data_IF_500092025674
#
_entry.id   IF_500092025674
#
_cell.length_a   1.000
_cell.length_b   1.000
_cell.length_c   1.000
_cell.angle_alpha   90.00
_cell.angle_beta   90.00
_cell.angle_gamma   90.00
#
_symmetry.space_group_name_H-M   'P 1'
#
loop_
_entity.id
_entity.type
_entity.pdbx_description
1 polymer ?
#
# COMPACT_ATOMS: atom_id res chain seq x y z
N UNK A 1 -9.67 -27.31 7.09
CA UNK A 1 -8.42 -26.38 7.22
C UNK A 1 -9.03 -24.81 7.66
N UNK A 2 -8.51 -24.52 8.34
CA UNK A 2 -8.72 -23.22 9.08
C UNK A 2 -8.41 -22.08 8.23
N UNK A 3 -9.41 -21.36 8.45
CA UNK A 3 -9.67 -19.79 7.27
C UNK A 3 -8.50 -18.59 7.87
N UNK A 4 -7.95 -18.10 6.74
CA UNK A 4 -7.19 -17.27 7.20
C UNK A 4 -7.39 -15.81 6.45
N UNK A 5 -7.07 -14.85 7.20
CA UNK A 5 -7.06 -13.29 6.15
C UNK A 5 -6.11 -13.33 5.79
N UNK A 6 -5.59 -12.56 4.35
CA UNK A 6 -4.32 -12.73 3.60
C UNK A 6 -4.21 -10.93 4.28
N UNK A 7 -2.87 -11.36 4.86
CA UNK A 7 -2.40 -9.78 5.15
C UNK A 7 -1.60 -9.07 4.37
N UNK A 8 -1.96 -8.10 4.45
CA UNK A 8 -1.28 -6.89 3.20
C UNK A 8 -0.91 -5.66 4.18
N UNK A 9 0.44 -4.95 3.40
CA UNK A 9 0.61 -3.87 3.54
C UNK A 9 0.31 -2.94 2.57
N UNK A 10 0.31 -1.27 2.96
CA UNK A 10 0.61 -0.41 2.13
C UNK A 10 0.79 0.62 2.70
N UNK A 11 1.01 1.63 1.20
CA UNK A 11 2.44 2.89 1.67
C UNK A 11 1.36 4.02 1.08
N UNK A 12 1.38 5.02 2.16
CA UNK A 12 0.98 6.38 2.29
C UNK A 12 1.94 7.44 1.62
N UNK A 13 2.46 8.10 0.63
CA UNK A 13 3.73 9.26 0.56
C UNK A 13 3.07 10.00 0.12
N UNK A 14 2.93 11.41 0.56
CA UNK A 14 2.76 12.76 0.00
C UNK A 14 3.73 13.39 -0.04
N UNK A 15 3.60 13.68 -1.93
CA UNK A 15 4.88 14.85 -1.96
C UNK A 15 4.32 16.28 -3.16
N UNK A 16 4.24 17.21 -2.44
CA UNK A 16 3.55 18.72 -3.57
C UNK A 16 2.45 18.38 -3.32
N UNK A 17 1.85 18.01 -2.49
CA UNK A 17 0.49 17.47 -2.46
C UNK A 17 -0.48 16.58 -3.49
N UNK A 18 0.53 15.90 -3.99
CA UNK A 18 0.40 14.23 -4.78
C UNK A 18 0.83 12.99 -4.13
N UNK A 19 0.36 12.11 -4.22
CA UNK A 19 -0.36 10.96 -3.50
C UNK A 19 0.44 9.60 -4.57
N UNK A 20 1.74 9.06 -4.23
CA UNK A 20 2.17 8.03 -4.83
C UNK A 20 1.15 6.92 -4.99
N UNK A 21 1.05 6.24 -6.43
CA UNK A 21 0.41 5.78 -6.39
C UNK A 21 0.80 4.58 -7.68
N UNK A 22 0.45 2.98 -8.10
CA UNK A 22 0.67 2.46 -8.93
C UNK A 22 0.00 2.30 -10.33
N UNK A 23 0.01 2.74 -11.34
CA UNK A 23 -0.76 2.28 -12.46
C UNK A 23 -0.56 0.49 -12.77
N UNK A 24 -1.60 -0.19 -12.74
CA UNK A 24 -1.61 -1.82 -12.77
C UNK A 24 -2.01 -1.96 -13.99
N UNK A 25 -2.00 -3.07 -14.84
CA UNK A 25 -2.44 -4.14 -15.82
C UNK A 25 -2.94 -5.39 -15.28
N UNK A 26 -4.69 -5.43 -14.84
CA UNK A 26 -5.01 -6.45 -14.27
C UNK A 26 -6.18 -6.43 -15.12
N UNK A 27 -6.24 -7.95 -16.22
CA UNK A 27 -7.34 -8.24 -16.97
C UNK A 27 -7.45 -7.67 -17.79
N UNK A 28 -6.31 -7.07 -18.70
CA UNK A 28 -6.59 -5.87 -20.08
C UNK A 28 -6.96 -4.67 -19.19
N UNK A 29 -7.11 -4.60 -17.99
CA UNK A 29 -7.77 -2.85 -17.74
C UNK A 29 -6.79 -2.59 -16.71
N UNK A 30 -6.59 -0.96 -16.54
CA UNK A 30 -5.53 -0.22 -16.33
C UNK A 30 -6.14 0.42 -14.98
N UNK A 31 -5.92 -0.46 -13.92
CA UNK A 31 -6.44 0.40 -12.77
C UNK A 31 -5.22 0.89 -11.72
N UNK A 32 -5.68 1.52 -10.83
CA UNK A 32 -4.62 2.34 -9.80
C UNK A 32 -4.92 1.52 -8.28
N UNK A 33 -3.71 1.23 -7.68
CA UNK A 33 -3.72 1.07 -5.88
C UNK A 33 -2.53 1.97 -5.65
N UNK A 34 -2.56 1.70 -4.41
CA UNK A 34 -1.56 2.23 -3.76
C UNK A 34 -0.08 1.43 -3.63
N UNK A 35 0.90 1.73 -3.75
CA UNK A 35 1.81 0.37 -3.47
C UNK A 35 1.60 -0.23 -2.19
N UNK A 36 1.72 -1.37 -2.56
CA UNK A 36 1.02 -2.45 -1.86
C UNK A 36 1.20 -3.83 -2.09
N UNK A 37 1.39 -4.77 -0.68
CA UNK A 37 1.41 -6.19 -1.43
C UNK A 37 0.90 -7.02 -0.40
N UNK A 38 1.68 -8.37 0.09
CA UNK A 38 1.17 -9.18 0.67
C UNK A 38 2.72 -9.31 1.81
N UNK A 39 2.68 -9.63 3.38
CA UNK A 39 3.12 -9.57 4.06
C UNK A 39 4.28 -11.09 3.83
N UNK A 40 5.42 -11.09 3.73
CA UNK A 40 6.19 -12.54 3.51
C UNK A 40 6.73 -12.84 4.91
N UNK A 41 6.64 -14.51 5.13
CA UNK A 41 6.99 -15.26 6.07
C UNK A 41 8.46 -14.76 6.52
N UNK A 42 8.88 -13.90 8.10
CA UNK A 42 9.90 -14.13 8.51
C UNK A 42 10.17 -12.54 8.15
N UNK A 43 9.15 -11.89 7.91
CA UNK A 43 9.58 -10.22 7.49
C UNK A 43 8.19 -9.62 8.66
N UNK A 44 9.00 -8.44 8.94
CA UNK A 44 7.97 -7.19 10.51
C UNK A 44 7.39 -6.87 8.84
N UNK A 45 5.75 -5.65 9.50
CA UNK A 45 5.12 -4.93 8.77
C UNK A 45 5.80 -4.20 8.54
N UNK A 46 6.66 -3.95 8.86
CA UNK A 46 7.62 -2.47 8.45
C UNK A 46 8.17 -2.53 7.25
N UNK A 47 9.31 -3.97 7.42
CA UNK A 47 9.65 -4.73 6.29
C UNK A 47 9.24 -5.03 5.23
N UNK A 48 7.51 -4.99 5.35
CA UNK A 48 6.79 -5.51 4.32
C UNK A 48 7.15 -4.20 3.29
N UNK A 49 6.26 -3.49 4.26
CA UNK A 49 5.88 -1.98 3.37
C UNK A 49 7.33 -1.55 2.38
N UNK A 50 8.35 -1.42 3.27
CA UNK A 50 9.50 -0.97 2.55
C UNK A 50 9.88 -1.70 1.60
N UNK A 51 9.78 -2.42 1.28
CA UNK A 51 9.86 -3.82 -0.03
C UNK A 51 9.04 -3.60 -1.18
N UNK A 52 7.69 -3.78 -0.67
CA UNK A 52 6.62 -3.66 -1.56
C UNK A 52 6.61 -2.09 -2.77
N UNK A 53 6.95 -0.59 -1.40
CA UNK A 53 7.03 0.21 -2.42
C UNK A 53 8.65 0.42 -3.23
N UNK A 54 9.68 -0.17 -2.80
CA UNK A 54 10.67 -0.29 -3.60
C UNK A 54 10.63 -1.21 -4.81
N UNK A 55 9.98 -2.44 -4.42
CA UNK A 55 9.24 -3.12 -5.85
C UNK A 55 8.47 -2.65 -6.66
N UNK A 56 7.52 -2.06 -6.48
CA UNK A 56 6.65 -1.45 -6.92
C UNK A 56 6.94 -0.15 -7.56
N UNK A 57 7.18 0.77 -7.17
CA UNK A 57 7.78 2.42 -6.94
C UNK A 57 8.83 2.81 -6.95
N UNK A 58 9.86 1.42 -7.43
CA UNK A 58 11.65 2.25 -7.34
C UNK A 58 12.01 3.17 -6.02
N UNK A 59 11.29 3.61 -5.22
CA UNK A 59 11.10 4.42 -4.15
C UNK A 59 11.84 3.64 -2.56
N UNK A 60 12.84 4.29 -2.17
CA UNK A 60 13.00 3.69 -0.50
C UNK A 60 11.90 4.57 0.03
N UNK A 61 11.36 3.93 0.78
CA UNK A 61 10.10 4.52 1.78
C UNK A 61 10.64 3.86 3.47
N UNK A 62 10.72 5.40 3.93
CA UNK A 62 10.64 5.46 5.63
C UNK A 62 9.18 5.88 6.24
N UNK A 63 8.61 4.58 6.82
CA UNK A 63 7.38 4.55 7.27
C UNK A 63 7.84 5.56 8.67
N UNK A 64 6.77 6.46 9.20
CA UNK A 64 6.73 7.21 10.06
C UNK A 64 5.82 7.02 10.98
N UNK A 65 4.24 6.49 10.42
CA UNK A 65 3.43 6.38 11.15
C UNK A 65 1.92 5.40 10.64
N UNK A 66 1.31 4.45 11.34
CA UNK A 66 0.62 3.84 10.94
C UNK A 66 -0.92 4.37 10.86
N UNK A 67 -1.54 4.61 9.66
CA UNK A 67 -2.58 5.29 9.01
C UNK A 67 -3.70 4.75 9.83
N UNK A 68 -3.46 3.16 9.73
CA UNK A 68 -4.76 2.64 9.94
C UNK A 68 -5.19 0.86 9.84
N UNK A 69 -5.51 0.10 9.88
CA UNK A 69 -6.03 -1.19 10.11
C UNK A 69 -7.18 -1.42 9.67
N UNK A 70 -7.50 -2.10 8.19
CA UNK A 70 -8.62 -2.35 7.74
C UNK A 70 -8.80 -3.84 6.91
N UNK A 71 -9.61 -4.26 6.99
CA UNK A 71 -10.45 -5.53 6.55
C UNK A 71 -11.38 -5.17 5.85
N UNK A 72 -11.19 -5.74 4.61
CA UNK A 72 -11.98 -5.80 3.29
C UNK A 72 -12.15 -7.33 2.79
N UNK A 73 -13.01 -7.76 2.90
CA UNK A 73 -13.81 -9.02 2.33
C UNK A 73 -14.09 -8.70 0.25
N UNK A 74 -13.12 -9.76 -0.27
CA UNK A 74 -13.09 -9.43 -1.72
C UNK A 74 -14.76 -9.57 -2.54
N UNK A 75 -15.02 -8.62 -2.92
CA UNK A 75 -16.72 -9.27 -3.39
C UNK A 75 -16.63 -10.00 -4.41
N UNK A 76 -15.64 -10.44 -5.24
CA UNK A 76 -15.55 -11.20 -6.51
C UNK A 76 -14.87 -12.60 -5.78
N UNK A 77 -14.24 -12.46 -4.69
CA UNK A 77 -13.44 -13.43 -4.22
C UNK A 77 -14.07 -13.62 -3.19
N UNK A 78 -15.14 -14.45 -2.38
CA UNK A 78 -16.03 -14.25 -1.18
C UNK A 78 -14.88 -15.11 -0.01
N UNK A 79 -13.96 -15.97 -0.43
CA UNK A 79 -13.12 -16.35 0.33
C UNK A 79 -12.23 -15.93 1.05
N UNK A 80 -11.61 -14.81 0.26
CA UNK A 80 -10.86 -13.81 -0.02
C UNK A 80 -10.87 -12.60 0.83
N UNK A 81 -10.35 -12.00 2.02
CA UNK A 81 -10.20 -10.90 3.25
C UNK A 81 -9.56 -10.85 3.77
N UNK A 82 -9.28 -9.44 3.06
CA UNK A 82 -7.50 -8.80 3.30
C UNK A 82 -7.61 -7.85 4.75
N UNK A 83 -6.64 -8.14 5.32
CA UNK A 83 -6.07 -7.46 6.31
C UNK A 83 -5.30 -6.55 6.06
N UNK A 84 -5.57 -4.97 5.43
CA UNK A 84 -4.42 -4.05 5.08
C UNK A 84 -4.00 -3.72 6.24
N UNK A 85 -2.21 -3.13 6.73
CA UNK A 85 -2.05 -2.47 7.43
C UNK A 85 -1.23 -1.16 6.66
N UNK A 86 -1.99 -0.38 6.61
CA UNK A 86 -2.14 0.89 5.86
C UNK A 86 -0.65 2.21 6.49
N UNK A 87 0.75 1.97 5.95
CA UNK A 87 1.79 3.09 7.05
C UNK A 87 1.63 4.34 5.66
N UNK A 88 1.92 5.36 6.53
CA UNK A 88 2.48 6.93 6.09
C UNK A 88 3.32 6.57 6.54
N UNK A 89 4.56 7.77 5.39
CA UNK A 89 5.82 7.76 5.21
C UNK A 89 6.38 8.54 4.47
N UNK A 90 7.79 8.62 4.14
CA UNK A 90 8.66 9.65 3.00
C UNK A 90 9.15 8.69 2.12
N UNK A 91 9.30 8.92 0.99
CA UNK A 91 10.18 8.35 -0.19
C UNK A 91 11.11 9.53 -0.28
N UNK A 92 12.52 8.79 0.46
CA UNK A 92 13.73 9.26 0.69
C UNK A 92 14.47 9.50 -0.69
N UNK A 93 14.50 8.23 -1.32
CA UNK A 93 15.74 8.17 -3.02
C UNK A 93 14.80 7.41 -3.54
N UNK A 94 14.87 7.78 -5.20
CA UNK A 94 14.15 7.01 -6.05
C UNK A 94 15.56 6.41 -6.59
N UNK A 95 15.10 4.53 -6.99
CA UNK A 95 16.51 3.95 -7.77
C UNK A 95 16.20 4.15 -9.24
N UNK A 96 16.26 5.12 -9.73
CA UNK A 96 16.24 5.08 -11.70
C UNK A 96 16.73 4.58 -12.34
N UNK A 97 15.89 3.69 -13.40
CA UNK A 97 16.04 2.98 -13.98
C UNK A 97 15.75 1.06 -13.43
N UNK A 98 15.03 1.03 -11.84
CA UNK A 98 15.04 0.03 -12.04
C UNK A 98 13.97 -0.44 -11.92
N UNK A 99 14.21 -2.31 -12.58
CA UNK A 99 12.80 -2.89 -12.98
C UNK A 99 11.70 -3.07 -11.84
N UNK A 100 10.71 -2.49 -11.90
CA UNK A 100 9.20 -2.51 -11.60
C UNK A 100 8.95 -3.75 -11.29
N UNK A 101 7.84 -4.32 -10.31
CA UNK A 101 7.31 -5.78 -10.21
C UNK A 101 6.56 -5.91 -11.88
N UNK A 102 6.13 -7.16 -11.83
CA UNK A 102 5.58 -7.45 -13.48
C UNK A 102 3.78 -7.10 -12.79
N UNK A 103 3.25 -6.88 -14.16
CA UNK A 103 1.79 -5.98 -14.18
C UNK A 103 2.26 -4.42 -13.95
N UNK A 104 3.07 -4.51 -13.01
CA UNK A 104 2.79 -2.55 -12.51
C UNK A 104 3.98 -1.91 -13.78
N UNK A 105 2.36 -0.89 -14.47
CA UNK A 105 3.07 -0.32 -15.74
C UNK A 105 4.50 0.97 -15.51
N UNK A 106 3.85 1.72 -14.09
CA UNK A 106 4.32 2.55 -13.87
C UNK A 106 4.06 3.04 -12.34
N UNK A 107 5.06 3.66 -11.43
CA UNK A 107 4.34 4.81 -10.25
C UNK A 107 3.76 5.98 -11.03
N UNK A 108 3.07 6.74 -10.24
CA UNK A 108 2.12 8.08 -10.49
C UNK A 108 2.36 8.96 -9.04
N UNK A 109 2.24 9.92 -9.04
CA UNK A 109 2.08 10.80 -8.15
C UNK A 109 0.54 11.92 -8.66
N UNK A 110 -0.35 11.38 -8.14
CA UNK A 110 -1.38 12.34 -8.16
C UNK A 110 -1.94 12.70 -7.70
N UNK A 111 -2.54 14.39 -7.54
CA UNK A 111 -3.58 14.64 -6.31
C UNK A 111 -4.68 14.12 -5.97
N UNK A 112 -5.33 14.83 -5.04
CA UNK A 112 -6.52 14.45 -4.41
C UNK A 112 -7.50 14.48 -5.38
N UNK A 113 -7.68 15.17 -6.38
CA UNK A 113 -8.06 15.83 -7.26
C UNK A 113 -8.44 14.39 -8.66
N UNK A 114 -7.06 14.71 -8.91
CA UNK A 114 -6.92 13.56 -9.97
C UNK A 114 -7.30 12.02 -9.68
N UNK A 115 -7.17 11.48 -8.14
CA UNK A 115 -7.55 10.29 -7.57
C UNK A 115 -9.06 9.90 -7.77
N UNK A 116 -9.91 11.49 -7.42
CA UNK A 116 -11.18 11.64 -7.58
C UNK A 116 -11.70 11.01 -9.19
N UNK A 117 -11.44 11.68 -9.93
CA UNK A 117 -11.49 11.97 -11.18
C UNK A 117 -11.58 10.37 -11.73
N UNK A 118 -10.16 9.78 -11.01
CA UNK A 118 -9.71 8.03 -11.55
C UNK A 118 -10.71 6.75 -10.85
N UNK A 119 -11.72 7.52 -9.50
CA UNK A 119 -12.42 6.79 -8.78
C UNK A 119 -12.98 5.46 -9.38
N UNK A 120 -13.03 5.12 -10.78
CA UNK A 120 -14.04 4.06 -11.78
C UNK A 120 -12.76 3.19 -11.57
N UNK A 121 -11.28 3.49 -11.78
CA UNK A 121 -10.23 2.98 -11.65
C UNK A 121 -9.65 2.25 -10.90
N UNK A 122 -9.61 2.71 -9.33
CA UNK A 122 -9.10 2.53 -8.25
C UNK A 122 -9.32 1.00 -7.95
N UNK A 123 -8.51 0.07 -7.60
CA UNK A 123 -8.33 -1.42 -7.58
C UNK A 123 -9.13 -1.70 -6.70
N UNK A 124 -9.64 -1.00 -5.84
CA UNK A 124 -10.49 -1.45 -4.33
C UNK A 124 -10.99 0.03 -3.66
N UNK A 125 -12.05 -0.05 -3.29
CA UNK A 125 -12.36 1.11 -1.96
C UNK A 125 -10.99 1.72 -1.17
N UNK A 126 -10.65 0.75 -0.86
CA UNK A 126 -9.53 1.35 0.23
C UNK A 126 -8.59 2.16 -0.14
N UNK A 127 -8.04 2.03 -1.28
CA UNK A 127 -7.39 3.42 -1.67
C UNK A 127 -8.04 4.54 -1.59
N UNK A 128 -8.91 5.04 -1.84
CA UNK A 128 -9.73 6.20 -1.43
C UNK A 128 -9.75 6.26 0.51
N UNK A 129 -10.55 5.14 0.73
CA UNK A 129 -10.01 4.93 1.99
C UNK A 129 -9.54 5.86 3.05
N UNK A 130 -8.10 4.88 2.28
CA UNK A 130 -6.80 4.91 3.26
C UNK A 130 -6.18 6.47 3.23
N UNK A 131 -6.66 6.79 1.95
CA UNK A 131 -5.64 8.51 1.71
C UNK A 131 -7.36 9.67 2.76
N UNK A 132 -8.00 9.46 2.58
CA UNK A 132 -9.30 9.70 3.22
C UNK A 132 -9.31 9.98 4.59
N UNK A 133 -8.59 8.63 5.51
CA UNK A 133 -8.19 8.68 6.73
C UNK A 133 -6.85 9.75 7.05
N UNK A 134 -5.84 9.07 6.22
CA UNK A 134 -4.81 10.08 6.43
C UNK A 134 -4.96 11.55 6.27
N UNK A 135 -6.13 12.27 5.40
CA UNK A 135 -6.12 13.73 5.29
C UNK A 135 -6.94 14.49 6.31
N UNK A 136 -7.54 13.21 7.18
CA UNK A 136 -8.52 13.89 8.42
C UNK A 136 -7.52 13.81 9.11
N UNK A 137 -5.68 13.02 9.18
CA UNK A 137 -5.20 13.36 10.59
C UNK A 137 -5.22 11.72 11.21
N UNK A 138 -5.65 10.86 10.48
CA UNK A 138 -5.23 9.60 11.34
C UNK A 138 -3.90 9.29 11.29
N UNK A 139 -3.52 9.12 12.66
CA UNK A 139 -1.85 8.87 12.82
C UNK A 139 -1.65 8.06 13.82
N UNK A 140 -1.67 6.66 14.00
CA UNK A 140 -0.78 5.92 15.11
C UNK A 140 0.56 6.05 15.16
N UNK A 141 1.31 5.75 16.08
CA UNK A 141 2.72 5.41 16.58
C UNK A 141 2.87 3.99 15.79
N UNK A 142 4.28 3.68 15.34
CA UNK A 142 4.29 2.83 14.68
C UNK A 142 4.55 1.58 16.01
N UNK A 143 5.10 1.93 17.49
CA UNK A 143 5.17 1.05 18.09
C UNK A 143 4.07 0.80 18.68
N UNK A 144 2.67 1.03 18.36
CA UNK A 144 1.46 0.22 18.39
C UNK A 144 1.55 -1.16 17.99
N UNK A 145 2.63 -1.30 17.34
CA UNK A 145 2.98 -2.92 16.72
C UNK A 145 4.20 -3.01 17.02
N UNK A 146 3.42 -4.31 17.79
CA UNK A 146 5.26 -5.13 18.45
C UNK A 146 5.37 -6.29 17.48
N UNK A 147 6.58 -6.33 17.30
CA UNK A 147 7.42 -7.50 16.14
C UNK A 147 8.07 -8.33 17.15
N UNK A 148 8.10 -9.76 17.14
CA UNK A 148 8.56 -10.52 18.00
C UNK A 148 9.12 -11.25 16.82
N UNK A 149 10.18 -11.44 16.20
CA UNK A 149 10.73 -12.44 15.42
C UNK A 149 11.76 -13.15 16.22
N UNK A 150 11.26 -14.89 16.19
CA UNK A 150 12.14 -15.80 16.83
C UNK A 150 12.98 -16.28 16.64
N UNK A 151 13.75 -15.54 16.00
CA UNK A 151 15.50 -15.38 15.77
C UNK A 151 16.11 -15.31 16.85
N UNK A 152 15.61 -14.89 17.90
CA UNK A 152 16.03 -14.32 19.27
C UNK A 152 15.93 -15.71 20.50
#
# INVERSE_FOLDING_TARGET
MQWKPNTTVAAIAEQDGRFLLVEELINGKHVFNQPAGHLEQGETLIEAVKREVMEETAWEFEPESLVGVYLYPNPHQPDITYLRFCFYGNCIKERIGQTLDEGILRAVWLTPEEIEEEQMRLRSPLVSRCIKDFQSGQRYPLDLIYHSLSSE
#
